data_IF_710780471256
#
_entry.id   IF_710780471256
#
_cell.length_a   1.000
_cell.length_b   1.000
_cell.length_c   1.000
_cell.angle_alpha   90.00
_cell.angle_beta   90.00
_cell.angle_gamma   90.00
#
_symmetry.space_group_name_H-M   'P 1'
#
loop_
_entity.id
_entity.type
_entity.pdbx_description
1 polymer ?
#
# COMPACT_ATOMS: atom_id res chain seq x y z
N UNK A 1 6.05 -11.21 31.67
CA UNK A 1 4.98 -10.02 30.72
C UNK A 1 6.40 -9.59 29.67
N UNK A 2 5.48 -9.92 28.65
CA UNK A 2 6.62 -9.74 27.20
C UNK A 2 5.79 -10.45 25.71
N UNK A 3 4.54 -8.94 25.85
CA UNK A 3 3.90 -9.18 24.90
C UNK A 3 3.27 -7.58 24.19
N UNK A 4 3.52 -7.37 24.60
CA UNK A 4 3.32 -5.71 24.17
C UNK A 4 4.11 -5.03 22.69
N UNK A 5 5.31 -6.11 22.69
CA UNK A 5 6.06 -5.02 21.49
C UNK A 5 5.90 -5.71 20.50
N UNK A 6 5.22 -7.01 20.23
CA UNK A 6 4.83 -7.70 18.85
C UNK A 6 3.59 -6.66 18.42
N UNK A 7 2.49 -6.61 18.88
CA UNK A 7 1.71 -5.73 18.91
C UNK A 7 2.25 -4.02 17.79
N UNK A 8 2.80 -3.64 19.04
CA UNK A 8 3.70 -2.58 18.88
C UNK A 8 4.56 -2.42 17.13
N UNK A 9 4.95 -3.29 17.19
CA UNK A 9 5.80 -3.90 15.61
C UNK A 9 4.99 -4.20 14.78
N UNK A 10 3.65 -4.42 14.48
CA UNK A 10 2.87 -5.22 13.79
C UNK A 10 2.22 -3.59 13.17
N UNK A 11 1.88 -2.89 14.73
CA UNK A 11 1.12 -1.89 14.00
C UNK A 11 1.67 -0.87 13.31
N UNK A 12 3.38 -0.44 13.80
CA UNK A 12 4.30 0.31 12.97
C UNK A 12 4.66 -0.13 11.48
N UNK A 13 4.36 -1.84 11.26
CA UNK A 13 4.58 -2.10 9.66
C UNK A 13 3.05 -1.85 9.04
N UNK A 14 2.01 -2.00 10.05
CA UNK A 14 0.77 -1.67 8.86
C UNK A 14 1.08 0.11 8.31
N UNK A 15 1.32 1.14 8.97
CA UNK A 15 1.81 2.20 8.64
C UNK A 15 2.67 2.52 7.77
N UNK A 16 4.08 1.72 7.82
CA UNK A 16 4.96 2.03 6.88
C UNK A 16 4.48 1.49 5.52
N UNK A 17 3.79 0.07 5.91
CA UNK A 17 3.53 -0.50 4.47
C UNK A 17 2.32 0.39 3.84
N UNK A 18 1.13 0.78 4.51
CA UNK A 18 0.43 1.89 3.91
C UNK A 18 0.41 3.06 2.82
N UNK A 19 1.81 3.61 3.88
CA UNK A 19 2.72 4.79 3.15
C UNK A 19 3.38 4.57 1.85
N UNK A 20 4.25 3.17 1.84
CA UNK A 20 4.74 2.50 0.76
C UNK A 20 4.15 2.22 -0.50
N UNK A 21 2.92 1.98 0.00
CA UNK A 21 1.88 0.81 -0.89
C UNK A 21 1.39 1.96 -1.55
N UNK A 22 0.86 3.12 -0.98
CA UNK A 22 0.26 4.53 -1.19
C UNK A 22 1.43 4.93 -2.21
N UNK A 23 2.39 5.27 -1.92
CA UNK A 23 3.73 5.99 -2.93
C UNK A 23 4.13 4.87 -4.17
N UNK A 24 4.40 3.90 -4.16
CA UNK A 24 4.60 2.77 -5.02
C UNK A 24 3.56 2.58 -5.95
N UNK A 25 2.19 2.64 -5.23
CA UNK A 25 1.08 2.98 -6.54
C UNK A 25 0.74 3.67 -7.35
N UNK A 26 1.45 5.00 -6.62
CA UNK A 26 1.33 6.03 -7.38
C UNK A 26 2.49 6.57 -8.21
N UNK A 27 4.00 6.05 -7.98
CA UNK A 27 4.86 5.47 -9.32
C UNK A 27 4.87 5.24 -10.41
N UNK A 28 3.88 3.31 -10.04
CA UNK A 28 3.97 2.91 -10.57
C UNK A 28 2.62 3.27 -11.71
N UNK A 29 1.69 3.59 -10.92
CA UNK A 29 0.98 4.78 -11.94
C UNK A 29 1.16 6.24 -12.87
N UNK A 30 2.17 6.58 -12.35
CA UNK A 30 3.15 8.10 -13.10
C UNK A 30 3.73 7.12 -13.92
N UNK A 31 4.18 6.13 -14.12
CA UNK A 31 5.54 5.65 -15.03
C UNK A 31 4.14 4.99 -16.35
N UNK A 32 3.04 4.41 -15.92
CA UNK A 32 2.42 3.84 -16.72
C UNK A 32 1.33 4.58 -17.35
N UNK A 33 1.32 5.65 -16.93
CA UNK A 33 0.02 6.89 -17.71
C UNK A 33 0.82 7.81 -18.00
N UNK A 34 2.27 8.24 -17.51
CA UNK A 34 3.05 9.49 -18.11
C UNK A 34 2.42 11.12 -18.31
N UNK A 35 1.59 11.43 -17.05
CA UNK A 35 0.90 12.62 -17.06
C UNK A 35 1.68 13.87 -17.66
N UNK A 36 1.09 14.05 -18.73
CA UNK A 36 2.19 15.42 -20.02
C UNK A 36 0.59 16.32 -20.21
N UNK A 37 -0.28 15.75 -19.97
CA UNK A 37 -1.26 16.52 -19.99
C UNK A 37 -2.45 16.64 -18.86
N UNK A 38 -3.20 17.24 -19.16
CA UNK A 38 -4.53 17.76 -18.00
C UNK A 38 -5.34 16.42 -17.89
N UNK A 39 -5.62 15.51 -19.51
CA UNK A 39 -6.43 14.13 -19.83
C UNK A 39 -5.40 13.50 -19.52
N UNK A 40 -4.34 13.17 -19.29
CA UNK A 40 -3.80 12.16 -18.84
C UNK A 40 -3.26 12.25 -17.43
N UNK A 41 -3.44 13.54 -17.05
CA UNK A 41 -3.32 13.41 -15.34
C UNK A 41 -4.88 12.91 -14.45
N UNK A 42 -5.58 13.42 -15.10
CA UNK A 42 -7.28 12.52 -14.58
C UNK A 42 -7.08 11.08 -14.67
N UNK A 43 -6.63 10.53 -15.93
CA UNK A 43 -6.06 9.09 -16.48
C UNK A 43 -5.21 8.44 -15.15
N UNK A 44 -4.34 9.10 -14.59
CA UNK A 44 -3.22 8.76 -13.94
C UNK A 44 -3.84 8.71 -12.47
N UNK A 45 -4.49 9.78 -12.26
CA UNK A 45 -5.33 9.39 -10.81
C UNK A 45 -6.56 8.37 -10.65
N UNK A 46 -6.82 8.03 -11.80
CA UNK A 46 -7.96 6.74 -11.88
C UNK A 46 -6.98 5.43 -11.92
N UNK A 47 -6.06 5.61 -12.44
CA UNK A 47 -5.00 4.41 -12.16
C UNK A 47 -4.70 4.70 -11.01
N UNK A 48 -3.55 5.46 -10.53
CA UNK A 48 -3.91 5.62 -9.11
C UNK A 48 -4.55 5.06 -8.15
N UNK A 49 -5.61 5.07 -7.90
CA UNK A 49 -6.89 5.18 -7.25
C UNK A 49 -7.04 3.64 -7.21
N UNK A 50 -7.03 3.16 -8.75
CA UNK A 50 -7.33 1.94 -8.91
C UNK A 50 -6.02 0.56 -8.33
N UNK A 51 -4.75 1.23 -8.73
CA UNK A 51 -3.56 0.23 -8.15
C UNK A 51 -3.24 0.44 -6.38
N UNK A 52 -3.80 1.49 -6.03
CA UNK A 52 -3.43 1.55 -4.42
C UNK A 52 -4.22 0.75 -3.78
N UNK A 53 -5.64 0.71 -4.35
CA UNK A 53 -6.34 -0.42 -3.63
C UNK A 53 -6.29 -1.75 -4.04
N UNK A 54 -5.80 -1.77 -5.24
CA UNK A 54 -4.91 -3.94 -5.45
C UNK A 54 -3.07 -3.94 -4.65
N UNK A 55 -2.97 -3.02 -4.18
CA UNK A 55 -1.40 -3.00 -3.37
C UNK A 55 -1.90 -2.81 -1.95
N UNK A 56 -3.18 -2.15 -1.19
CA UNK A 56 -3.49 -2.43 0.02
C UNK A 56 -4.58 -3.27 0.31
N UNK A 57 -5.12 -4.27 -0.40
CA UNK A 57 -5.72 -5.40 -0.57
C UNK A 57 -4.33 -6.68 -0.54
N UNK A 58 -3.47 -6.32 -1.22
CA UNK A 58 -2.36 -7.32 -1.32
C UNK A 58 -1.46 -7.08 -0.10
N UNK A 59 -1.09 -6.01 0.26
CA UNK A 59 -0.43 -5.87 1.82
C UNK A 59 -1.61 -6.20 3.09
N UNK A 60 -2.72 -6.06 2.84
CA UNK A 60 -3.30 -6.67 4.16
C UNK A 60 -3.68 -8.35 3.76
N UNK A 61 -3.80 -9.09 2.77
CA UNK A 61 -3.44 -10.22 2.88
C UNK A 61 -1.86 -11.12 3.11
N UNK A 62 -1.09 -10.35 3.18
CA UNK A 62 0.67 -10.19 3.63
C UNK A 62 0.68 -10.11 5.05
N UNK A 63 -0.18 -9.18 5.92
CA UNK A 63 -0.26 -8.73 7.03
C UNK A 63 -1.10 -9.98 7.97
N UNK A 64 -2.51 -10.49 6.96
CA UNK A 64 -3.54 -11.77 7.99
C UNK A 64 -2.76 -12.84 7.78
N UNK A 65 -1.74 -13.36 6.58
CA UNK A 65 -0.55 -14.42 6.91
C UNK A 65 0.28 -14.22 7.61
N UNK A 66 0.82 -13.06 8.23
CA UNK A 66 2.43 -13.07 9.51
C UNK A 66 0.99 -13.37 10.34
N UNK A 67 0.03 -12.79 10.61
CA UNK A 67 -0.42 -13.11 11.76
C UNK A 67 -0.61 -14.10 12.15
N UNK A 68 -1.43 -15.02 11.26
CA UNK A 68 -1.76 -16.11 11.53
C UNK A 68 -0.68 -17.12 11.84
N UNK A 69 0.84 -16.42 11.06
CA UNK A 69 1.72 -17.47 11.60
C UNK A 69 2.53 -16.95 13.16
N UNK A 70 2.03 -16.36 13.44
CA UNK A 70 2.58 -15.57 14.93
C UNK A 70 1.65 -16.06 15.92
N UNK A 71 0.02 -16.69 15.66
CA UNK A 71 -0.66 -17.52 16.67
C UNK A 71 -0.09 -18.58 16.92
#
# INVERSE_FOLDING_TARGET
MSNSNASGCLSALMIIGKVASWLGSGVLAWDWVEPDSFGTAILFLIAWGILGKVFDFALGLIIIGIASMLE
#
